data_IF_515342582009
#
_entry.id   IF_515342582009
#
_cell.length_a   1.000
_cell.length_b   1.000
_cell.length_c   1.000
_cell.angle_alpha   90.00
_cell.angle_beta   90.00
_cell.angle_gamma   90.00
#
_symmetry.space_group_name_H-M   'P 1'
#
loop_
_entity.id
_entity.type
_entity.pdbx_description
1 polymer ?
#
# COMPACT_ATOMS: atom_id res chain seq x y z
N UNK A 1 12.23 43.79 -46.13
CA UNK A 1 13.01 42.94 -45.57
C UNK A 1 13.37 43.30 -43.83
N UNK A 2 14.39 44.30 -43.27
CA UNK A 2 14.66 45.10 -42.33
C UNK A 2 13.32 45.01 -41.32
N UNK A 3 12.21 45.68 -41.97
CA UNK A 3 11.08 46.32 -41.06
C UNK A 3 10.56 44.57 -40.28
N UNK A 4 10.32 43.78 -41.51
CA UNK A 4 9.74 42.69 -40.93
C UNK A 4 10.34 41.77 -39.52
N UNK A 5 11.92 42.22 -39.79
CA UNK A 5 12.90 41.42 -38.69
C UNK A 5 12.94 42.54 -37.67
N UNK A 6 12.36 43.44 -37.49
CA UNK A 6 12.42 44.54 -36.25
C UNK A 6 10.92 43.87 -35.84
N UNK A 7 10.04 43.72 -36.32
CA UNK A 7 8.68 43.29 -35.64
C UNK A 7 8.75 41.80 -34.80
N UNK A 8 9.27 41.56 -35.50
CA UNK A 8 9.17 39.93 -34.75
C UNK A 8 10.56 39.80 -33.34
N UNK A 9 11.40 40.73 -33.41
CA UNK A 9 12.35 40.93 -32.36
C UNK A 9 11.82 41.69 -31.32
N UNK A 10 10.56 42.56 -31.87
CA UNK A 10 9.67 43.67 -30.93
C UNK A 10 9.08 42.87 -30.00
N UNK A 11 8.31 41.26 -30.76
CA UNK A 11 6.94 40.63 -30.36
C UNK A 11 7.62 39.88 -29.46
N UNK A 12 8.94 39.53 -29.87
CA UNK A 12 9.63 38.45 -28.63
C UNK A 12 9.89 39.10 -27.64
N UNK A 13 10.59 40.39 -27.57
CA UNK A 13 10.93 40.85 -26.32
C UNK A 13 9.60 41.51 -25.41
N UNK A 14 8.09 41.69 -26.12
CA UNK A 14 7.29 41.71 -25.50
C UNK A 14 6.94 40.74 -24.45
N UNK A 15 6.70 38.99 -25.21
CA UNK A 15 6.66 38.16 -24.69
C UNK A 15 7.63 37.67 -23.67
N UNK A 16 8.60 38.04 -23.70
CA UNK A 16 10.11 37.63 -22.53
C UNK A 16 9.29 38.37 -21.85
N UNK A 17 9.47 40.06 -22.09
CA UNK A 17 9.06 40.87 -20.82
C UNK A 17 7.80 40.41 -19.82
N UNK A 18 6.28 39.93 -20.94
CA UNK A 18 5.14 39.42 -20.31
C UNK A 18 5.31 38.24 -19.04
N UNK A 19 6.96 37.14 -19.99
CA UNK A 19 7.27 36.17 -18.86
C UNK A 19 7.71 36.98 -17.95
N UNK A 20 8.51 37.90 -17.72
CA UNK A 20 9.93 38.12 -16.80
C UNK A 20 8.60 38.91 -15.84
N UNK A 21 7.46 39.56 -16.22
CA UNK A 21 6.54 40.02 -15.58
C UNK A 21 5.19 38.87 -14.51
N UNK A 22 5.70 37.83 -15.02
CA UNK A 22 5.14 37.10 -13.84
C UNK A 22 5.66 36.43 -13.21
N UNK A 23 4.85 37.84 -11.97
CA UNK A 23 5.10 36.87 -10.70
C UNK A 23 5.58 35.74 -10.35
N UNK A 24 6.33 34.42 -9.92
CA UNK A 24 5.88 33.33 -9.56
C UNK A 24 4.50 33.38 -8.27
N UNK A 25 3.73 32.88 -8.54
CA UNK A 25 2.37 32.88 -8.16
C UNK A 25 2.83 31.58 -6.75
N UNK A 26 2.62 32.14 -5.05
CA UNK A 26 3.06 31.09 -4.21
C UNK A 26 2.00 30.83 -4.07
N UNK A 27 1.63 29.50 -3.71
CA UNK A 27 0.56 28.79 -3.47
C UNK A 27 1.00 29.18 -2.04
N UNK A 28 -0.41 29.99 -1.07
CA UNK A 28 0.29 30.24 0.08
C UNK A 28 -1.16 29.82 0.58
N UNK A 29 -1.11 28.33 0.93
CA UNK A 29 -2.33 27.77 1.80
C UNK A 29 -2.13 28.12 3.07
N UNK A 30 -3.39 29.51 3.36
CA UNK A 30 -3.40 30.24 4.52
C UNK A 30 -4.89 29.49 5.31
N UNK A 31 -5.17 28.61 5.62
CA UNK A 31 -6.90 28.56 6.21
C UNK A 31 -6.80 29.62 7.61
N UNK A 32 -7.49 30.32 7.36
CA UNK A 32 -8.28 30.79 8.30
C UNK A 32 -9.38 29.75 9.20
N UNK A 33 -9.15 30.10 9.88
CA UNK A 33 -10.71 29.44 11.03
C UNK A 33 -11.85 30.00 10.92
N UNK A 34 -12.75 29.67 10.35
CA UNK A 34 -13.95 29.79 10.57
C UNK A 34 -15.22 29.44 9.98
N UNK A 35 -15.76 28.46 9.84
CA UNK A 35 -16.81 27.77 9.53
C UNK A 35 -16.66 26.43 9.78
N UNK A 36 -17.67 25.96 10.72
CA UNK A 36 -18.16 25.03 11.56
C UNK A 36 -19.59 24.80 11.27
N UNK A 37 -18.94 23.67 10.11
CA UNK A 37 -20.27 22.86 10.05
C UNK A 37 -20.33 21.42 10.21
N UNK A 38 -20.44 20.57 11.22
CA UNK A 38 -20.43 19.14 11.23
C UNK A 38 -19.04 18.27 11.05
N UNK A 39 -18.44 17.89 12.50
CA UNK A 39 -17.04 17.62 12.51
C UNK A 39 -17.22 15.90 12.85
N UNK A 40 -17.13 15.15 11.79
CA UNK A 40 -16.82 13.76 11.89
C UNK A 40 -15.27 13.17 12.28
N UNK A 41 -15.35 13.55 13.38
CA UNK A 41 -13.76 13.60 14.08
C UNK A 41 -13.07 12.36 13.67
N UNK A 42 -11.93 13.14 12.99
CA UNK A 42 -10.90 12.06 12.66
C UNK A 42 -10.17 11.66 13.68
N UNK A 43 -10.62 11.13 14.41
CA UNK A 43 -10.07 9.94 15.09
C UNK A 43 -9.98 8.62 14.81
N UNK A 44 -8.68 8.10 14.23
CA UNK A 44 -8.47 6.86 13.82
C UNK A 44 -8.72 6.10 12.47
N UNK A 45 -8.14 6.04 11.49
CA UNK A 45 -8.24 5.27 10.39
C UNK A 45 -7.37 4.85 9.53
N UNK A 46 -6.33 4.16 10.41
CA UNK A 46 -5.54 3.35 9.32
C UNK A 46 -6.14 2.02 9.47
N UNK A 47 -7.08 1.92 9.02
CA UNK A 47 -7.79 0.43 9.11
C UNK A 47 -8.63 0.38 7.94
N UNK A 48 -8.61 0.73 6.99
CA UNK A 48 -9.95 0.79 5.97
C UNK A 48 -9.61 0.84 4.15
N UNK A 49 -8.12 1.06 3.91
CA UNK A 49 -7.62 0.32 2.44
C UNK A 49 -7.47 -1.02 2.27
N UNK A 50 -7.25 -1.63 3.22
CA UNK A 50 -7.04 -3.34 3.21
C UNK A 50 -7.66 -4.26 2.57
N UNK A 51 -9.13 -3.92 3.45
CA UNK A 51 -9.78 -4.67 2.74
C UNK A 51 -10.47 -4.54 1.06
N UNK A 52 -10.33 -3.67 0.83
CA UNK A 52 -10.66 -3.39 -0.92
C UNK A 52 -9.65 -4.21 -1.83
N UNK A 53 -8.14 -4.45 -1.54
CA UNK A 53 -7.44 -4.90 -2.46
C UNK A 53 -6.25 -6.32 -2.39
N UNK A 54 -7.11 -7.08 -1.12
CA UNK A 54 -6.80 -7.89 -1.02
C UNK A 54 -8.04 -9.02 0.04
N UNK A 55 -8.45 -10.07 -0.92
CA UNK A 55 -9.53 -11.16 -0.22
C UNK A 55 -7.80 -12.03 0.19
N UNK A 56 -8.32 -13.06 1.45
CA UNK A 56 -7.74 -14.14 1.94
C UNK A 56 -8.90 -15.61 2.01
N UNK A 57 -8.52 -16.01 1.14
CA UNK A 57 -9.08 -17.96 1.55
C UNK A 57 -8.74 -18.83 2.15
N UNK A 58 -7.37 -18.65 2.76
CA UNK A 58 -6.79 -19.69 3.38
C UNK A 58 -5.41 -18.81 4.13
N UNK A 59 -5.57 -18.67 5.71
CA UNK A 59 -6.41 -19.13 6.40
C UNK A 59 -7.43 -18.80 6.47
N UNK A 60 -8.11 -18.87 7.46
CA UNK A 60 -10.01 -18.75 7.84
C UNK A 60 -9.10 -18.10 9.26
N UNK A 61 -9.92 -17.10 9.50
CA UNK A 61 -9.82 -16.38 11.03
C UNK A 61 -10.15 -16.95 12.02
N UNK A 62 -9.33 -17.43 12.78
CA UNK A 62 -9.05 -18.56 14.47
C UNK A 62 -8.98 -19.71 13.91
N UNK A 63 -8.51 -19.97 12.72
CA UNK A 63 -8.24 -21.40 12.21
C UNK A 63 -7.28 -21.74 13.13
N UNK A 64 -7.53 -23.02 13.66
CA UNK A 64 -5.91 -23.87 14.34
C UNK A 64 -5.39 -24.31 13.29
N UNK A 65 -4.15 -24.10 12.88
CA UNK A 65 -2.77 -24.08 12.15
C UNK A 65 -1.76 -24.88 12.37
N UNK A 66 -0.52 -25.64 11.59
CA UNK A 66 -0.04 -26.32 12.06
C UNK A 66 0.72 -25.91 10.50
N UNK A 67 2.58 -26.23 11.00
CA UNK A 67 3.73 -26.06 10.17
C UNK A 67 3.93 -27.11 9.24
N UNK A 68 3.84 -26.48 8.01
CA UNK A 68 3.83 -25.49 7.12
C UNK A 68 2.02 -25.26 7.02
N UNK A 69 2.11 -23.53 7.22
CA UNK A 69 0.70 -23.43 6.57
C UNK A 69 0.24 -22.74 5.42
N UNK A 70 -0.62 -22.89 4.62
CA UNK A 70 -1.16 -23.03 3.77
C UNK A 70 -1.56 -21.70 3.18
N UNK A 71 -1.33 -20.86 2.20
CA UNK A 71 -2.00 -19.20 2.06
C UNK A 71 -3.12 -19.72 0.21
N UNK A 72 -3.57 -18.88 0.53
CA UNK A 72 -4.38 -18.93 -0.85
C UNK A 72 -5.86 -17.43 -0.27
N UNK A 73 -5.79 -16.99 -1.55
CA UNK A 73 -6.67 -15.96 -2.00
C UNK A 73 -6.96 -15.16 -3.07
N UNK A 74 -6.52 -13.43 -3.31
CA UNK A 74 -6.78 -13.04 -4.58
C UNK A 74 -6.42 -11.03 -3.35
N UNK A 75 -5.62 -11.10 -4.51
CA UNK A 75 -5.08 -9.70 -4.20
C UNK A 75 -5.04 -8.80 -5.80
N UNK A 76 -5.13 -7.69 -5.77
CA UNK A 76 -5.29 -6.25 -6.72
C UNK A 76 -4.28 -6.21 -7.34
N UNK A 77 -3.84 -6.45 -8.26
CA UNK A 77 -2.13 -6.45 -9.17
C UNK A 77 -1.04 -5.80 -8.77
N UNK A 78 -1.65 -4.84 -8.32
CA UNK A 78 -0.76 -3.32 -7.43
C UNK A 78 -0.28 -4.29 -5.85
N UNK A 79 -0.72 -5.18 -5.71
CA UNK A 79 0.30 -6.23 -4.58
C UNK A 79 1.18 -7.05 -4.79
N UNK A 80 1.58 -6.84 -5.87
CA UNK A 80 2.30 -7.80 -6.25
C UNK A 80 3.51 -7.04 -7.18
N UNK A 81 4.74 -7.93 -6.96
CA UNK A 81 5.91 -7.20 -7.69
C UNK A 81 7.07 -8.26 -8.05
N UNK A 82 7.18 -8.72 -9.21
CA UNK A 82 7.62 -9.94 -9.94
C UNK A 82 6.71 -10.78 -8.97
N UNK A 83 5.57 -10.93 -9.78
CA UNK A 83 4.34 -11.65 -9.29
C UNK A 83 4.46 -12.13 -7.72
N UNK A 84 5.10 -11.37 -6.82
CA UNK A 84 5.40 -12.15 -5.17
C UNK A 84 4.57 -11.13 -4.72
N UNK A 85 4.49 -11.22 -3.24
CA UNK A 85 3.86 -11.12 -2.41
C UNK A 85 4.48 -11.10 -1.08
N UNK A 86 5.00 -10.40 0.16
CA UNK A 86 5.74 -10.96 1.37
C UNK A 86 4.19 -11.09 2.34
N UNK A 87 4.86 -12.41 2.87
CA UNK A 87 3.57 -13.05 3.85
C UNK A 87 5.07 -13.36 5.25
N UNK A 88 4.22 -13.15 6.51
CA UNK A 88 4.76 -13.56 7.65
C UNK A 88 3.75 -14.39 8.60
N UNK A 89 4.44 -15.07 9.10
CA UNK A 89 3.94 -15.80 10.82
C UNK A 89 3.98 -15.01 11.49
N UNK A 90 3.18 -14.23 12.58
CA UNK A 90 3.59 -13.27 13.73
C UNK A 90 2.97 -14.16 14.94
N UNK A 91 3.55 -13.86 16.54
CA UNK A 91 3.05 -14.10 17.76
C UNK A 91 2.06 -12.59 17.98
N UNK A 92 1.43 -13.03 19.42
CA UNK A 92 0.96 -12.28 19.61
C UNK A 92 1.28 -11.29 19.78
N UNK A 93 2.68 -10.89 20.18
CA UNK A 93 3.37 -9.84 20.59
C UNK A 93 4.06 -9.97 19.37
N UNK A 94 3.72 -10.01 17.84
CA UNK A 94 4.58 -9.77 17.10
C UNK A 94 6.04 -10.10 16.65
N UNK A 95 6.59 -11.11 17.18
CA UNK A 95 7.71 -11.83 16.96
C UNK A 95 7.67 -12.95 15.88
N UNK A 96 8.18 -12.63 14.73
CA UNK A 96 8.08 -13.13 13.90
C UNK A 96 8.64 -14.66 13.91
N UNK A 97 7.94 -15.67 13.58
CA UNK A 97 8.25 -17.21 13.80
C UNK A 97 8.26 -18.19 12.70
N UNK A 98 8.00 -17.31 11.36
CA UNK A 98 8.54 -17.80 10.04
C UNK A 98 7.61 -16.28 8.69
N UNK A 99 8.66 -16.99 7.79
CA UNK A 99 8.21 -16.15 6.77
C UNK A 99 8.76 -16.08 4.84
N UNK A 100 7.52 -15.66 4.42
CA UNK A 100 8.19 -16.33 2.86
C UNK A 100 7.33 -15.02 1.82
N UNK A 101 6.73 -15.53 0.91
CA UNK A 101 5.67 -15.14 -0.40
C UNK A 101 4.68 -15.87 -1.13
N UNK A 102 3.63 -15.21 -0.95
CA UNK A 102 2.70 -15.80 -2.07
C UNK A 102 2.96 -15.17 -3.15
N UNK A 103 2.53 -16.28 -4.51
CA UNK A 103 2.83 -16.10 -5.71
C UNK A 103 1.48 -15.38 -6.38
N UNK A 104 1.03 -14.84 -7.30
CA UNK A 104 0.32 -14.66 -8.09
C UNK A 104 0.39 -15.68 -9.14
N UNK A 105 -1.18 -16.35 -9.37
CA UNK A 105 -1.46 -17.51 -10.42
C UNK A 105 -1.61 -17.08 -11.97
N UNK A 106 -1.78 -15.81 -12.03
CA UNK A 106 -2.43 -15.39 -13.40
C UNK A 106 -1.71 -14.14 -13.77
N UNK A 107 -1.90 -12.95 -14.50
CA UNK A 107 -1.18 -12.05 -14.85
C UNK A 107 -1.32 -11.17 -13.50
N UNK A 108 -0.39 -10.16 -12.93
CA UNK A 108 -0.58 -9.50 -12.20
C UNK A 108 -0.08 -7.83 -12.29
N UNK A 109 0.26 -7.60 -13.80
CA UNK A 109 0.61 -6.35 -14.08
C UNK A 109 -1.33 -5.70 -14.70
N UNK A 110 -2.19 -5.69 -13.45
CA UNK A 110 -3.20 -5.47 -13.59
C UNK A 110 -3.75 -4.71 -12.93
N UNK A 111 -5.00 -3.70 -12.86
CA UNK A 111 -5.47 -3.24 -11.27
C UNK A 111 -6.48 -4.59 -10.47
N UNK A 112 -7.09 -5.08 -12.05
CA UNK A 112 -8.03 -6.33 -11.15
C UNK A 112 -7.95 -7.54 -9.94
N UNK A 113 -8.37 -8.98 -9.47
CA UNK A 113 -8.45 -9.34 -8.35
C UNK A 113 -7.19 -10.56 -9.40
N UNK A 114 -6.06 -10.55 -8.80
CA UNK A 114 -5.09 -11.44 -9.21
C UNK A 114 -5.47 -12.64 -8.42
N UNK A 115 -5.55 -14.46 -8.21
CA UNK A 115 -5.73 -15.70 -7.34
C UNK A 115 -3.72 -15.45 -7.12
N UNK A 116 -4.14 -15.73 -5.93
CA UNK A 116 -2.37 -16.51 -4.78
C UNK A 116 -2.26 -17.40 -4.34
N UNK A 117 -1.38 -17.85 -4.27
CA UNK A 117 -0.95 -19.34 -3.74
C UNK A 117 0.16 -19.07 -2.56
N UNK A 118 1.00 -19.52 -1.50
CA UNK A 118 2.08 -19.88 -1.01
C UNK A 118 1.79 -21.13 0.22
N UNK A 119 2.86 -20.94 0.68
CA UNK A 119 3.44 -21.58 2.73
C UNK A 119 4.18 -21.09 3.17
N UNK A 120 4.08 -21.15 4.47
CA UNK A 120 4.90 -20.73 5.13
C UNK A 120 5.41 -21.55 6.42
N UNK A 121 6.56 -21.84 6.70
CA UNK A 121 6.71 -22.69 7.44
C UNK A 121 7.45 -21.68 8.66
N UNK A 122 6.91 -22.20 9.70
CA UNK A 122 6.83 -20.98 11.14
C UNK A 122 7.47 -22.50 12.31
N UNK A 123 8.08 -21.46 12.96
CA UNK A 123 8.54 -22.79 14.62
C UNK A 123 6.97 -22.29 15.50
N UNK A 124 6.76 -22.87 16.01
CA UNK A 124 5.49 -22.67 17.36
C UNK A 124 6.02 -21.91 18.10
N UNK A 125 5.69 -20.60 18.64
CA UNK A 125 5.90 -20.19 19.64
C UNK A 125 6.20 -21.35 21.00
N UNK A 126 7.00 -20.25 21.88
CA UNK A 126 7.42 -21.17 23.12
C UNK A 126 6.50 -20.64 24.20
N UNK A 127 6.47 -21.17 25.67
CA UNK A 127 5.57 -21.14 26.25
C UNK A 127 3.91 -21.31 26.35
N UNK A 128 2.94 -20.12 26.79
CA UNK A 128 2.04 -20.53 26.95
C UNK A 128 1.31 -19.80 25.75
N UNK A 129 2.04 -19.24 25.07
CA UNK A 129 1.31 -18.30 23.51
C UNK A 129 0.70 -19.42 22.92
N UNK A 130 -0.77 -19.28 22.03
CA UNK A 130 -1.36 -20.14 21.26
C UNK A 130 -2.39 -19.64 19.73
N UNK A 131 -1.73 -17.71 20.40
CA UNK A 131 -2.74 -16.95 19.01
C UNK A 131 -1.11 -16.66 18.63
N UNK A 132 -2.02 -15.88 17.22
CA UNK A 132 -0.58 -15.42 16.58
C UNK A 132 -2.10 -14.80 14.81
N UNK A 133 -0.90 -14.15 14.44
CA UNK A 133 -1.39 -14.01 12.95
C UNK A 133 -0.34 -14.51 11.92
N UNK A 134 -1.28 -14.36 10.46
CA UNK A 134 -0.37 -14.42 9.23
C UNK A 134 -0.97 -12.91 8.84
N UNK A 135 0.21 -12.50 8.58
CA UNK A 135 0.93 -10.93 7.94
C UNK A 135 0.80 -11.10 6.56
N UNK A 136 -0.21 -10.89 5.78
CA UNK A 136 -0.02 -10.64 4.10
C UNK A 136 0.43 -8.58 3.91
N UNK A 137 1.37 -8.56 3.58
CA UNK A 137 1.53 -7.27 2.71
C UNK A 137 1.76 -6.73 1.17
N UNK A 138 1.79 -6.04 0.88
CA UNK A 138 2.28 -5.87 -0.62
C UNK A 138 3.53 -5.74 -0.67
N UNK A 139 3.64 -6.12 -1.80
CA UNK A 139 5.09 -5.65 -1.89
C UNK A 139 5.29 -4.30 -2.29
N UNK A 140 6.26 -3.73 -2.24
CA UNK A 140 6.92 -2.29 -2.13
C UNK A 140 7.75 -2.14 -2.21
N UNK A 141 8.75 -2.25 -3.64
CA UNK A 141 9.92 -2.24 -3.54
C UNK A 141 10.91 -0.38 -3.81
N UNK A 142 9.84 0.54 -3.68
CA UNK A 142 10.33 1.81 -3.40
C UNK A 142 10.52 2.07 -2.05
N UNK A 143 9.76 1.06 -0.73
CA UNK A 143 10.01 1.27 0.31
C UNK A 143 9.37 2.56 1.58
N UNK A 144 8.59 3.01 0.22
CA UNK A 144 7.34 4.28 0.71
C UNK A 144 6.34 3.83 1.72
N UNK A 145 6.63 4.04 3.25
CA UNK A 145 5.30 3.85 4.19
C UNK A 145 4.01 4.21 3.74
N UNK A 146 4.21 5.26 2.90
CA UNK A 146 2.56 5.52 2.70
C UNK A 146 1.56 4.77 1.37
N UNK A 147 2.44 3.55 1.22
CA UNK A 147 2.30 2.79 0.07
C UNK A 147 2.12 1.38 0.57
N UNK A 148 2.45 1.21 1.86
CA UNK A 148 2.65 0.15 2.50
C UNK A 148 1.65 -0.47 3.13
N UNK A 149 0.81 -1.53 3.13
CA UNK A 149 -0.78 -2.12 2.98
C UNK A 149 -0.51 -3.33 3.81
N UNK A 150 -0.85 -3.79 4.54
CA UNK A 150 -1.08 -4.97 5.28
C UNK A 150 -2.54 -5.57 6.04
N UNK A 151 -3.01 -6.92 5.65
CA UNK A 151 -3.39 -7.53 6.08
C UNK A 151 -3.30 -8.59 7.43
N UNK A 152 -4.38 -8.55 8.58
CA UNK A 152 -3.90 -9.64 9.50
C UNK A 152 -4.29 -10.37 9.85
N UNK A 153 -4.79 -12.26 9.42
CA UNK A 153 -5.80 -12.85 9.77
C UNK A 153 -5.29 -13.37 11.12
N UNK A 154 -6.23 -13.23 12.41
CA UNK A 154 -6.07 -14.31 13.53
C UNK A 154 -5.84 -15.68 12.89
N UNK A 155 -5.09 -16.45 13.76
CA UNK A 155 -4.93 -18.05 13.62
C UNK A 155 -4.62 -18.46 15.05
N UNK A 156 -4.83 -19.73 15.49
CA UNK A 156 -4.52 -20.29 16.81
C UNK A 156 -3.30 -21.44 16.47
N UNK A 157 -2.54 -21.67 16.98
CA UNK A 157 -1.48 -22.72 17.36
C UNK A 157 -1.83 -23.37 17.64
N UNK A 158 -1.64 -24.81 16.83
CA UNK A 158 -1.60 -26.07 17.07
C UNK A 158 -0.41 -26.93 17.97
N UNK A 159 -0.86 -27.61 19.06
CA UNK A 159 0.38 -27.58 20.68
C UNK A 159 0.40 -29.14 20.12
#
# INVERSE_FOLDING_TARGET
>A
MRKTLLTIVVLFLVILFWLFLRKPEKIDLNISPDQQGEVPTTTSTGFTLSQNSIVVDLPKTNSTTTSPINLSGKARGNWFFEASAPVQVVDDKGNVLGQSHVEATGDWMTTEFVPFTGSVVYKNPTGTTTKGFVVFSNDNPSGDPERSVSVKIPINFKR
#
